data_IF_516104858859
#
_entry.id   IF_516104858859
#
_cell.length_a   1.000
_cell.length_b   1.000
_cell.length_c   1.000
_cell.angle_alpha   90.00
_cell.angle_beta   90.00
_cell.angle_gamma   90.00
#
_symmetry.space_group_name_H-M   'P 1'
#
loop_
_entity.id
_entity.type
_entity.pdbx_description
1 polymer ?
#
# COMPACT_ATOMS: atom_id res chain seq x y z
N UNK A 1 5.36 5.08 14.97
CA UNK A 1 4.46 4.34 14.06
C UNK A 1 5.21 3.26 12.95
N UNK A 2 6.03 4.41 12.43
CA UNK A 2 6.81 3.42 10.89
C UNK A 2 7.61 2.52 11.41
N UNK A 3 8.12 2.77 12.64
CA UNK A 3 9.27 1.90 13.10
C UNK A 3 8.56 0.46 13.40
N UNK A 4 7.40 -0.14 13.54
CA UNK A 4 6.59 -0.83 13.96
C UNK A 4 6.58 -1.69 12.58
N UNK A 5 6.20 -1.04 11.84
CA UNK A 5 7.21 -1.86 10.03
C UNK A 5 7.66 -2.51 9.73
N UNK A 6 8.62 -1.89 9.71
CA UNK A 6 10.02 -1.29 9.63
C UNK A 6 11.00 -2.23 10.29
N UNK A 7 10.22 -2.56 11.82
CA UNK A 7 10.90 -3.57 12.61
C UNK A 7 10.23 -5.27 12.04
N UNK A 8 9.51 -4.92 11.52
CA UNK A 8 8.96 -6.25 11.08
C UNK A 8 9.39 -6.30 9.73
N UNK A 9 10.09 -5.68 9.08
CA UNK A 9 10.31 -6.18 7.91
C UNK A 9 11.60 -6.74 7.73
N UNK A 10 12.74 -5.81 8.63
CA UNK A 10 13.89 -6.38 9.39
C UNK A 10 13.96 -8.07 10.38
N UNK A 11 12.96 -8.28 10.94
CA UNK A 11 12.69 -9.10 11.20
C UNK A 11 12.60 -10.52 10.60
N UNK A 12 11.96 -10.20 9.40
CA UNK A 12 11.50 -11.30 8.22
C UNK A 12 12.97 -11.14 7.06
N UNK A 13 14.06 -10.39 7.26
CA UNK A 13 15.12 -9.93 6.78
C UNK A 13 14.69 -9.85 5.42
N UNK A 14 13.72 -8.58 5.14
CA UNK A 14 13.84 -7.55 3.91
C UNK A 14 14.85 -6.79 3.58
N UNK A 15 14.67 -6.05 5.12
CA UNK A 15 15.42 -4.91 5.00
C UNK A 15 16.60 -4.80 5.83
N UNK A 16 17.61 -3.81 5.67
CA UNK A 16 18.60 -3.59 7.29
C UNK A 16 18.39 -2.17 6.69
N UNK A 17 19.08 -1.92 7.97
CA UNK A 17 19.63 -0.44 9.06
C UNK A 17 20.62 -0.20 8.10
N UNK A 18 20.86 0.98 8.06
CA UNK A 18 22.23 1.46 7.42
C UNK A 18 22.28 3.01 7.52
N UNK A 19 22.60 3.19 9.09
CA UNK A 19 22.69 4.66 9.17
C UNK A 19 21.46 5.13 9.84
N UNK A 20 21.11 6.20 8.82
CA UNK A 20 19.89 6.57 8.74
C UNK A 20 18.63 6.22 7.78
N UNK A 21 19.30 5.45 7.06
CA UNK A 21 18.53 4.71 5.90
C UNK A 21 18.17 3.15 5.99
N UNK A 22 17.04 2.81 5.71
CA UNK A 22 16.78 1.59 5.20
C UNK A 22 16.94 1.26 4.34
N UNK A 23 17.28 0.18 3.76
CA UNK A 23 17.46 -0.35 2.57
C UNK A 23 17.22 -1.97 2.55
N UNK A 24 16.51 -2.73 1.15
CA UNK A 24 16.08 -3.84 0.92
C UNK A 24 17.51 -4.84 0.55
N UNK A 25 18.16 -5.46 1.31
CA UNK A 25 19.30 -6.64 1.27
C UNK A 25 18.90 -7.37 -0.33
N UNK A 26 20.31 -7.02 -1.02
CA UNK A 26 20.18 -7.67 -2.69
C UNK A 26 19.83 -9.44 -2.92
N UNK A 27 20.47 -10.08 -1.59
CA UNK A 27 20.00 -11.43 -1.48
C UNK A 27 18.32 -11.49 -1.38
N UNK A 28 17.72 -10.77 -0.43
CA UNK A 28 16.22 -10.36 -0.70
C UNK A 28 15.29 -10.03 -1.47
N UNK A 29 15.92 -9.58 -2.05
CA UNK A 29 15.36 -8.34 -2.63
C UNK A 29 14.40 -9.07 -4.08
N UNK A 30 14.20 -9.99 -4.75
CA UNK A 30 13.81 -10.44 -5.43
C UNK A 30 12.26 -11.44 -4.84
N UNK A 31 12.67 -11.95 -3.53
CA UNK A 31 11.30 -12.28 -2.39
C UNK A 31 10.52 -11.76 -1.91
N UNK A 32 10.84 -10.06 -2.17
CA UNK A 32 10.29 -9.53 -1.29
C UNK A 32 8.80 -8.95 -1.88
N UNK A 33 7.70 -8.91 -1.43
CA UNK A 33 6.72 -8.46 -1.79
C UNK A 33 6.21 -7.08 -2.49
N UNK A 34 6.45 -7.00 -3.45
CA UNK A 34 6.63 -5.66 -4.64
C UNK A 34 5.80 -4.61 -3.81
N UNK A 35 4.58 -5.20 -3.87
CA UNK A 35 3.03 -4.07 -3.38
C UNK A 35 3.52 -3.34 -2.43
N UNK A 36 4.10 -4.78 -1.07
CA UNK A 36 4.51 -4.28 0.26
C UNK A 36 5.37 -3.37 -0.08
N UNK A 37 6.05 -3.45 -0.56
CA UNK A 37 7.26 -2.20 -0.90
C UNK A 37 7.10 -1.34 -0.91
N UNK A 38 6.11 -1.15 -2.10
CA UNK A 38 5.22 0.35 -2.32
C UNK A 38 4.39 0.90 -1.71
N UNK A 39 3.92 0.02 -1.11
CA UNK A 39 2.66 0.69 0.22
C UNK A 39 3.21 0.84 1.37
N UNK A 40 4.70 0.52 1.40
CA UNK A 40 5.41 0.97 2.58
C UNK A 40 5.64 2.39 2.37
N UNK A 41 5.64 2.79 1.45
CA UNK A 41 6.40 4.38 0.81
C UNK A 41 4.83 5.64 0.45
N UNK A 42 3.80 4.52 0.21
CA UNK A 42 2.31 5.36 0.61
C UNK A 42 1.98 5.59 2.09
N UNK A 43 2.22 4.72 2.72
CA UNK A 43 2.38 4.98 4.43
C UNK A 43 2.84 5.94 4.90
N UNK A 44 3.97 5.95 4.32
CA UNK A 44 4.83 7.09 5.22
C UNK A 44 4.34 9.07 4.46
N UNK A 45 3.76 8.92 3.48
CA UNK A 45 3.16 10.07 2.88
C UNK A 45 1.89 10.40 4.21
N UNK A 46 1.58 9.60 4.92
CA UNK A 46 0.33 10.25 6.07
C UNK A 46 1.06 9.76 7.24
N UNK A 47 2.37 9.31 7.42
CA UNK A 47 2.88 8.91 8.80
C UNK A 47 2.40 10.35 9.70
N UNK A 48 2.44 11.67 9.75
CA UNK A 48 1.81 12.55 10.93
C UNK A 48 0.43 11.94 10.75
N UNK A 49 -0.57 11.63 10.06
CA UNK A 49 -2.10 11.33 10.93
C UNK A 49 -2.28 9.85 11.48
N UNK A 50 -1.03 9.42 10.95
CA UNK A 50 -1.20 7.49 10.89
C UNK A 50 -0.79 7.48 12.60
N UNK A 51 -2.43 7.27 13.50
CA UNK A 51 -2.34 6.49 14.91
C UNK A 51 -1.80 5.12 15.16
N UNK A 52 -2.22 4.07 14.10
CA UNK A 52 -2.00 2.81 14.21
C UNK A 52 -1.53 2.17 12.46
N UNK A 53 -1.22 0.97 12.26
CA UNK A 53 -0.97 0.47 10.99
C UNK A 53 -0.39 -1.05 11.31
N UNK A 54 -0.60 -1.84 10.25
CA UNK A 54 -0.35 -3.13 10.35
C UNK A 54 -0.38 -3.15 8.81
N UNK A 55 0.69 -4.55 8.62
CA UNK A 55 0.36 -5.41 7.32
C UNK A 55 -1.18 -6.05 7.28
N UNK A 56 -1.70 -6.18 6.25
CA UNK A 56 -2.60 -6.89 6.09
C UNK A 56 -3.10 -7.85 5.04
N UNK A 57 -3.99 -8.37 5.12
CA UNK A 57 -4.14 -9.74 4.37
C UNK A 57 -4.45 -9.54 2.69
N UNK A 58 -4.31 -9.92 1.94
CA UNK A 58 -4.62 -9.82 0.48
C UNK A 58 -6.17 -9.50 0.23
N UNK A 59 -6.39 -8.70 -0.69
CA UNK A 59 -5.65 -8.10 -1.49
C UNK A 59 -5.13 -7.02 -1.14
N UNK A 60 -5.38 -6.29 0.70
CA UNK A 60 -4.66 -5.18 1.08
C UNK A 60 -3.44 -5.53 1.30
N UNK A 61 -2.25 -4.84 1.26
CA UNK A 61 -0.93 -5.05 1.98
C UNK A 61 -0.74 -3.88 3.38
N UNK A 62 -1.46 -3.00 3.80
CA UNK A 62 -1.53 -2.42 4.94
C UNK A 62 -2.77 -1.81 4.96
N UNK A 63 -3.31 -2.03 6.60
CA UNK A 63 -4.31 -1.20 7.01
C UNK A 63 -3.62 -0.43 8.20
N UNK A 64 -4.08 1.09 7.84
CA UNK A 64 -3.81 1.99 9.26
C UNK A 64 -5.01 2.88 9.32
N UNK A 65 -4.91 3.23 10.77
CA UNK A 65 -6.04 4.26 10.79
C UNK A 65 -5.68 5.80 11.28
N UNK A 66 -6.06 6.66 10.32
CA UNK A 66 -6.16 8.23 10.56
C UNK A 66 -7.17 8.98 10.60
N UNK A 67 -7.20 9.76 11.18
CA UNK A 67 -8.12 10.91 11.64
C UNK A 67 -9.33 10.02 11.68
N UNK A 68 -9.90 9.29 12.22
CA UNK A 68 -10.75 8.75 12.68
C UNK A 68 -11.49 7.79 11.75
N UNK A 69 -10.57 7.30 10.95
CA UNK A 69 -10.86 6.64 9.94
C UNK A 69 -9.62 5.17 9.64
N UNK A 70 -10.21 4.27 8.68
CA UNK A 70 -9.59 3.40 8.50
C UNK A 70 -9.48 3.21 7.14
N UNK A 71 -8.00 3.00 6.76
CA UNK A 71 -7.41 2.66 5.27
C UNK A 71 -6.92 1.56 5.22
N UNK A 72 -6.75 1.08 4.03
CA UNK A 72 -6.21 0.14 2.97
C UNK A 72 -5.45 0.20 2.25
N UNK A 73 -4.43 0.29 2.43
CA UNK A 73 -3.66 0.07 0.69
C UNK A 73 -3.48 -1.17 0.15
N UNK A 74 -4.59 -1.21 -1.67
CA UNK A 74 -4.79 -2.38 -2.22
C UNK A 74 -3.17 -1.74 -3.56
N UNK A 75 -3.01 -2.94 -2.90
CA UNK A 75 -2.08 -2.85 -4.77
C UNK A 75 -2.47 -3.84 -5.43
N UNK A 76 -2.68 -2.98 -6.80
CA UNK A 76 -3.59 -4.10 -7.54
C UNK A 76 -2.37 -4.09 -8.86
N UNK A 77 -1.83 -5.47 -8.97
CA UNK A 77 -1.42 -5.82 -10.27
C UNK A 77 -1.79 -5.39 -11.72
N UNK A 78 -1.14 -5.16 -12.11
CA UNK A 78 -1.23 -5.03 -14.10
C UNK A 78 -2.24 -6.45 -14.21
N UNK A 79 -3.89 -6.29 -15.03
CA UNK A 79 -3.99 -7.48 -15.50
C UNK A 79 -5.07 -8.04 -14.15
N UNK A 80 -4.96 -7.67 -13.44
CA UNK A 80 -5.40 -8.01 -12.12
C UNK A 80 -6.89 -7.13 -11.71
N UNK A 81 -7.01 -6.04 -12.06
CA UNK A 81 -8.06 -5.46 -11.91
C UNK A 81 -9.39 -6.09 -11.62
N UNK A 82 -9.65 -6.57 -12.84
CA UNK A 82 -10.82 -7.28 -12.46
C UNK A 82 -11.18 -7.71 -11.08
N UNK A 83 -10.26 -8.74 -11.06
CA UNK A 83 -10.17 -9.32 -9.18
C UNK A 83 -10.41 -8.86 -8.92
N UNK A 84 -9.97 -7.74 -8.36
CA UNK A 84 -9.45 -6.21 -6.78
C UNK A 84 -11.39 -5.92 -7.30
N UNK A 85 -11.70 -5.53 -8.39
CA UNK A 85 -13.15 -5.26 -8.31
C UNK A 85 -13.85 -6.26 -7.72
N UNK A 86 -14.17 -7.07 -8.03
CA UNK A 86 -15.01 -8.55 -7.57
C UNK A 86 -14.42 -8.28 -6.29
N UNK A 87 -13.31 -8.79 -5.42
CA UNK A 87 -12.95 -8.52 -4.29
C UNK A 87 -13.78 -7.52 -3.14
N UNK A 88 -13.62 -6.74 -3.92
CA UNK A 88 -13.72 -5.21 -3.00
C UNK A 88 -15.50 -4.90 -2.90
N UNK A 89 -16.31 -5.52 -3.96
CA UNK A 89 -17.41 -5.04 -4.54
C UNK A 89 -18.78 -5.97 -3.45
N UNK A 90 -17.69 -6.41 -2.30
CA UNK A 90 -18.42 -6.94 -1.16
C UNK A 90 -18.99 -6.06 -0.15
N UNK A 91 -20.16 -5.75 0.14
CA UNK A 91 -20.54 -4.76 1.30
C UNK A 91 -20.06 -5.30 2.35
N UNK A 92 -19.51 -4.47 2.97
CA UNK A 92 -19.37 -4.25 4.60
C UNK A 92 -20.09 -3.87 5.66
N UNK A 93 -20.36 -3.69 6.74
CA UNK A 93 -21.35 -2.61 7.26
C UNK A 93 -20.64 -1.35 7.13
N UNK A 94 -19.21 -1.51 7.80
CA UNK A 94 -18.37 -0.32 7.70
C UNK A 94 -17.24 -0.02 6.76
N UNK A 95 -17.32 -0.08 5.93
CA UNK A 95 -16.07 -0.09 4.61
C UNK A 95 -14.96 0.73 4.83
N UNK A 96 -13.59 0.36 4.63
CA UNK A 96 -12.47 1.18 4.91
C UNK A 96 -12.29 2.09 3.68
N UNK A 97 -11.23 3.18 3.82
CA UNK A 97 -11.12 3.70 2.77
C UNK A 97 -10.36 3.07 2.03
N UNK A 98 -10.43 2.98 0.68
CA UNK A 98 -9.09 2.43 -0.20
C UNK A 98 -8.34 2.98 -0.73
N UNK A 99 -7.11 2.84 -0.29
CA UNK A 99 -5.97 4.07 -1.04
C UNK A 99 -5.62 2.86 -2.29
N UNK A 100 -5.91 2.92 -3.86
CA UNK A 100 -5.66 2.03 -4.94
C UNK A 100 -4.33 2.23 -5.73
N UNK A 101 -3.42 1.58 -5.22
CA UNK A 101 -1.54 1.68 -5.81
C UNK A 101 -1.74 0.74 -6.78
N UNK A 102 -1.24 1.63 -8.04
CA UNK A 102 -1.06 0.71 -9.35
C UNK A 102 -0.10 1.15 -10.02
N UNK A 103 0.43 -0.05 -10.51
CA UNK A 103 1.34 -0.20 -11.64
C UNK A 103 1.93 1.14 -12.43
N UNK A 104 0.50 1.59 -13.45
CA UNK A 104 0.43 2.22 -14.18
C UNK A 104 -0.65 2.70 -14.65
N UNK A 105 -0.40 4.42 -14.45
CA UNK A 105 -2.03 4.97 -14.44
C UNK A 105 -3.15 4.61 -15.35
N UNK A 106 -2.91 3.88 -16.38
CA UNK A 106 -3.79 2.99 -17.38
C UNK A 106 -4.58 2.15 -16.75
N UNK A 107 -4.37 1.87 -15.55
CA UNK A 107 -5.16 0.64 -14.98
C UNK A 107 -6.41 1.47 -14.01
N UNK A 108 -6.42 2.85 -13.83
CA UNK A 108 -7.27 3.11 -13.41
C UNK A 108 -8.78 3.28 -13.63
N UNK A 109 -8.78 3.18 -15.20
CA UNK A 109 -9.78 3.23 -15.48
C UNK A 109 -10.48 1.94 -15.46
N UNK A 110 -10.11 0.73 -15.28
CA UNK A 110 -10.75 -0.79 -15.21
C UNK A 110 -10.76 -0.76 -13.75
N UNK A 111 -10.23 0.39 -13.01
CA UNK A 111 -10.70 0.14 -10.89
C UNK A 111 -12.21 0.32 -11.12
N UNK A 112 -12.85 -0.23 -10.42
CA UNK A 112 -14.05 0.23 -9.82
C UNK A 112 -14.71 -0.14 -8.91
N UNK A 113 -13.97 0.30 -7.73
CA UNK A 113 -14.25 -0.03 -6.50
C UNK A 113 -15.10 1.04 -5.51
N UNK A 114 -15.41 0.63 -4.40
CA UNK A 114 -16.36 1.35 -4.09
C UNK A 114 -15.50 2.32 -2.66
N UNK A 115 -15.93 3.30 -2.05
CA UNK A 115 -15.03 4.19 -1.01
C UNK A 115 -13.93 4.41 -0.86
N UNK A 116 -13.32 4.52 -2.61
CA UNK A 116 -11.77 5.04 -3.10
C UNK A 116 -11.72 6.29 -2.34
N UNK A 117 -10.32 6.43 -1.76
CA UNK A 117 -10.08 7.28 -0.92
C UNK A 117 -9.17 8.41 -2.07
N UNK A 118 -8.45 7.74 -3.03
CA UNK A 118 -7.56 7.70 -4.00
C UNK A 118 -6.24 6.69 -4.39
N UNK A 119 -6.05 7.26 -5.71
CA UNK A 119 -5.19 6.10 -6.58
C UNK A 119 -4.26 7.15 -6.57
N UNK A 120 -2.95 6.17 -6.69
CA UNK A 120 -1.52 6.17 -6.31
C UNK A 120 -0.33 5.66 -7.21
N UNK A 121 0.45 5.80 -7.74
CA UNK A 121 1.69 4.71 -8.28
C UNK A 121 2.98 5.68 -7.48
N UNK A 122 3.82 4.60 -7.10
CA UNK A 122 5.39 4.79 -6.47
C UNK A 122 5.90 4.26 -7.53
N UNK A 123 7.23 5.32 -7.80
CA UNK A 123 8.24 4.47 -8.74
C UNK A 123 9.62 4.05 -7.72
N UNK A 124 10.41 3.76 -8.65
CA UNK A 124 11.62 2.88 -7.73
C UNK A 124 12.13 3.94 -6.82
N UNK A 125 12.25 5.10 -7.17
CA UNK A 125 13.07 5.83 -6.31
C UNK A 125 11.95 5.93 -4.88
N UNK A 126 11.01 5.69 -4.88
CA UNK A 126 9.78 6.00 -3.87
C UNK A 126 8.93 6.99 -4.02
N UNK A 127 9.06 7.68 -4.68
CA UNK A 127 8.31 8.76 -4.90
C UNK A 127 6.67 8.29 -5.06
N UNK A 128 5.97 8.95 -4.66
CA UNK A 128 4.33 8.41 -4.41
C UNK A 128 3.99 9.44 -5.68
N UNK A 129 3.12 9.79 -6.90
CA UNK A 129 1.90 10.30 -7.01
C UNK A 129 0.47 9.96 -6.85
N UNK A 130 -0.25 10.79 -6.74
CA UNK A 130 -1.55 10.53 -6.73
C UNK A 130 -1.79 11.18 -7.51
N UNK A 131 -3.30 10.54 -8.10
CA UNK A 131 -4.15 10.40 -9.43
C UNK A 131 -5.80 10.84 -8.86
N UNK A 132 -6.19 11.26 -9.50
CA UNK A 132 -7.98 11.33 -9.13
C UNK A 132 -8.82 11.63 -10.32
N UNK A 133 -9.96 10.73 -9.56
CA UNK A 133 -10.89 10.60 -10.97
C UNK A 133 -11.86 11.75 -11.45
N UNK A 134 -12.08 11.61 -12.67
CA UNK A 134 -13.34 13.17 -12.32
C UNK A 134 -14.75 12.57 -12.97
#
# INVERSE_FOLDING_TARGET
KIRNLLSYLQKQGRIVQRGEYYRIPAEVEESIDHGLSKAVWVLTDFMEQVEYHSVSDYPAKIIFFADDEVYEIIYVEPGKEQLINQMLSTVKEVPPKYIILVEHPEQIAAIHTPNTGGYCTVSSSGEVQYYQIE
#
